data_IF_576741385907
#
_entry.id   IF_576741385907
#
_cell.length_a   1.000
_cell.length_b   1.000
_cell.length_c   1.000
_cell.angle_alpha   90.00
_cell.angle_beta   90.00
_cell.angle_gamma   90.00
#
_symmetry.space_group_name_H-M   'P 1'
#
loop_
_entity.id
_entity.type
_entity.pdbx_description
1 polymer ?
#
# COMPACT_ATOMS: atom_id res chain seq x y z
N UNK A 1 10.20 -18.99 -4.21
CA UNK A 1 10.99 -18.66 -3.76
C UNK A 1 10.31 -16.89 -3.03
N UNK A 2 11.04 -16.67 -1.86
CA UNK A 2 10.59 -15.40 -1.25
C UNK A 2 12.04 -14.25 -1.24
N UNK A 3 11.66 -13.35 -1.19
CA UNK A 3 13.46 -12.42 -1.29
C UNK A 3 12.62 -10.89 -0.76
N UNK A 4 13.84 -10.47 -0.05
CA UNK A 4 13.60 -8.90 0.12
C UNK A 4 14.47 -7.87 0.01
N UNK A 5 13.99 -7.24 -1.32
CA UNK A 5 14.97 -6.25 -1.77
C UNK A 5 14.60 -5.35 -1.96
N UNK A 6 15.75 -3.61 -2.52
CA UNK A 6 15.82 -2.63 -2.40
C UNK A 6 15.21 -2.82 -4.26
N UNK A 7 14.85 -1.55 -5.00
CA UNK A 7 14.97 -1.57 -6.45
C UNK A 7 16.13 -1.80 -6.97
N UNK A 8 16.65 -0.99 -6.42
CA UNK A 8 18.45 -1.02 -6.79
C UNK A 8 19.16 -2.56 -7.23
N UNK A 9 18.74 -3.66 -5.90
CA UNK A 9 19.06 -4.69 -6.55
C UNK A 9 18.31 -6.02 -7.14
N UNK A 10 17.07 -5.36 -7.50
CA UNK A 10 16.64 -6.05 -8.61
C UNK A 10 16.41 -5.89 -10.15
N UNK A 11 16.67 -7.29 -10.44
CA UNK A 11 16.72 -6.74 -12.37
C UNK A 11 16.06 -6.03 -12.89
N UNK A 12 15.84 -5.15 -14.12
CA UNK A 12 14.76 -4.57 -14.79
C UNK A 12 13.80 -5.38 -15.30
N UNK A 13 13.79 -6.87 -15.53
CA UNK A 13 12.56 -7.95 -15.83
C UNK A 13 12.30 -8.34 -14.38
N UNK A 14 12.66 -8.15 -13.50
CA UNK A 14 11.85 -8.06 -12.31
C UNK A 14 11.03 -6.86 -11.72
N UNK A 15 11.14 -5.76 -12.40
CA UNK A 15 11.01 -4.71 -12.28
C UNK A 15 9.49 -4.60 -13.35
N UNK A 16 9.93 -4.67 -14.15
CA UNK A 16 9.20 -5.06 -15.41
C UNK A 16 8.13 -6.25 -15.35
N UNK A 17 8.51 -7.08 -14.97
CA UNK A 17 7.11 -8.44 -14.50
C UNK A 17 6.46 -7.75 -13.07
N UNK A 18 6.69 -6.89 -12.20
CA UNK A 18 6.12 -6.53 -10.88
C UNK A 18 5.24 -4.80 -11.56
N UNK A 19 5.60 -4.44 -12.87
CA UNK A 19 4.81 -3.19 -13.51
C UNK A 19 3.83 -3.90 -14.29
N UNK A 20 3.91 -5.14 -14.98
CA UNK A 20 2.98 -5.66 -15.32
C UNK A 20 1.74 -6.05 -14.72
N UNK A 21 2.36 -6.77 -13.71
CA UNK A 21 0.95 -7.44 -13.02
C UNK A 21 0.15 -5.96 -12.22
N UNK A 22 1.36 -5.11 -11.66
CA UNK A 22 0.00 -4.04 -11.21
C UNK A 22 -0.91 -3.47 -12.61
N UNK A 23 -0.35 -3.60 -13.85
CA UNK A 23 -0.87 -3.06 -15.00
C UNK A 23 -2.59 -4.10 -15.10
N UNK A 24 -1.77 -5.67 -15.05
CA UNK A 24 -3.07 -6.19 -15.49
C UNK A 24 -4.00 -6.43 -13.99
N UNK A 25 -3.73 -6.00 -12.83
CA UNK A 25 -4.98 -6.33 -11.69
C UNK A 25 -5.51 -4.81 -11.13
N UNK A 26 -4.41 -3.89 -11.81
CA UNK A 26 -5.21 -2.46 -10.98
C UNK A 26 -5.28 -1.44 -12.17
N UNK A 27 -4.86 -1.66 -13.38
CA UNK A 27 -4.71 -0.82 -14.49
C UNK A 27 -6.09 0.34 -14.75
N UNK A 28 -7.12 -0.87 -14.61
CA UNK A 28 -8.37 -0.49 -14.86
C UNK A 28 -9.14 0.11 -14.02
N UNK A 29 -8.62 0.12 -12.84
CA UNK A 29 -8.98 0.95 -11.70
C UNK A 29 -8.39 2.25 -11.85
N UNK A 30 -7.09 1.98 -11.44
CA UNK A 30 -6.02 3.83 -12.07
C UNK A 30 -6.97 4.16 -13.34
N UNK A 31 -7.38 3.49 -14.63
CA UNK A 31 -7.71 4.65 -15.44
C UNK A 31 -9.08 5.19 -15.39
N UNK A 32 -9.69 4.37 -14.35
CA UNK A 32 -11.08 4.51 -13.91
C UNK A 32 -11.45 6.13 -12.72
N UNK A 33 -10.28 5.80 -11.99
CA UNK A 33 -10.15 6.74 -10.83
C UNK A 33 -9.33 8.42 -11.54
N UNK A 34 -9.73 9.19 -10.76
CA UNK A 34 -9.16 10.41 -10.94
C UNK A 34 -7.35 10.65 -10.60
N UNK A 35 -6.77 9.29 -10.76
CA UNK A 35 -5.44 9.39 -10.32
C UNK A 35 -5.26 9.06 -11.89
N UNK A 36 -5.40 8.06 -12.82
CA UNK A 36 -5.51 8.17 -13.55
C UNK A 36 -4.55 7.10 -13.95
N UNK A 37 -4.17 6.47 -15.30
CA UNK A 37 -3.27 5.59 -15.66
C UNK A 37 -1.78 6.17 -16.17
N UNK A 38 -0.33 5.88 -15.61
CA UNK A 38 0.65 6.95 -16.15
C UNK A 38 1.56 6.01 -16.17
N UNK A 39 2.19 5.08 -16.71
CA UNK A 39 3.00 4.02 -17.24
C UNK A 39 4.04 4.61 -16.96
N UNK A 40 4.90 5.40 -17.29
CA UNK A 40 6.18 6.19 -16.88
C UNK A 40 6.25 7.14 -15.62
N UNK A 41 4.89 7.45 -14.92
CA UNK A 41 5.55 8.01 -13.44
C UNK A 41 5.44 7.05 -13.03
N UNK A 42 4.59 5.53 -12.80
CA UNK A 42 4.34 4.17 -12.12
C UNK A 42 5.84 3.88 -12.48
N UNK A 43 6.24 3.53 -13.36
CA UNK A 43 7.63 2.68 -13.34
C UNK A 43 8.75 3.89 -12.94
N UNK A 44 8.72 5.18 -12.55
CA UNK A 44 9.85 5.98 -11.95
C UNK A 44 9.39 5.64 -10.38
N UNK A 45 8.25 5.49 -9.93
CA UNK A 45 7.54 5.84 -8.24
C UNK A 45 7.75 4.31 -8.07
N UNK A 46 8.56 3.13 -8.67
CA UNK A 46 8.26 1.86 -8.54
C UNK A 46 10.06 1.90 -8.41
N UNK A 47 10.72 2.90 -8.50
CA UNK A 47 12.27 2.48 -8.49
C UNK A 47 12.80 3.36 -7.45
N UNK A 48 11.35 4.35 -6.98
CA UNK A 48 12.05 4.99 -5.42
C UNK A 48 13.04 4.15 -4.16
N UNK A 49 14.10 4.71 -4.38
CA UNK A 49 14.86 4.29 -3.42
C UNK A 49 15.04 3.52 -2.21
N UNK A 50 13.72 3.67 -1.16
CA UNK A 50 13.14 3.92 -0.21
C UNK A 50 12.44 2.57 0.00
N UNK A 51 11.78 2.54 -1.15
CA UNK A 51 10.63 1.38 -1.22
C UNK A 51 11.68 -0.17 -1.23
N UNK A 52 10.99 -1.15 -0.83
CA UNK A 52 11.58 -2.83 -0.18
C UNK A 52 10.87 -3.38 -0.93
N UNK A 53 11.03 -4.33 -1.33
CA UNK A 53 9.79 -5.45 -2.55
C UNK A 53 10.14 -6.78 -1.86
N UNK A 54 9.19 -7.41 -1.49
CA UNK A 54 8.89 -9.19 -1.58
C UNK A 54 8.45 -9.65 -2.54
N UNK A 55 9.19 -10.28 -3.40
CA UNK A 55 8.92 -10.83 -4.23
C UNK A 55 8.64 -12.44 -4.43
N UNK A 56 7.83 -12.90 -5.24
CA UNK A 56 6.86 -14.13 -5.07
C UNK A 56 7.67 -14.79 -6.43
N UNK A 57 8.44 -15.60 -6.28
CA UNK A 57 9.17 -16.55 -7.25
C UNK A 57 8.74 -18.19 -7.64
N UNK A 58 8.43 -18.46 -8.76
CA UNK A 58 8.38 -19.80 -8.95
C UNK A 58 9.61 -20.32 -9.38
N UNK A 59 9.63 -21.44 -9.51
CA UNK A 59 10.74 -22.42 -10.15
C UNK A 59 11.88 -22.30 -11.07
N UNK A 60 11.08 -21.59 -12.05
CA UNK A 60 11.94 -21.28 -13.07
C UNK A 60 12.49 -19.57 -13.02
N UNK A 61 12.44 -18.93 -11.64
CA UNK A 61 13.00 -17.71 -10.94
C UNK A 61 11.86 -16.34 -11.62
N UNK A 62 10.74 -16.89 -12.18
CA UNK A 62 9.92 -16.01 -12.44
C UNK A 62 9.00 -15.34 -11.59
N UNK A 63 9.32 -13.75 -11.30
CA UNK A 63 8.40 -12.97 -10.42
C UNK A 63 6.65 -13.86 -10.99
N UNK A 64 5.99 -13.92 -9.84
CA UNK A 64 4.18 -14.40 -9.86
C UNK A 64 3.21 -13.58 -8.94
N UNK A 65 3.97 -12.66 -8.35
CA UNK A 65 3.15 -11.66 -7.36
C UNK A 65 4.35 -10.87 -6.45
N UNK A 66 4.20 -9.80 -6.04
CA UNK A 66 5.26 -9.08 -4.92
C UNK A 66 4.15 -8.30 -4.15
N UNK A 67 4.74 -7.59 -3.19
CA UNK A 67 4.34 -6.03 -2.34
C UNK A 67 5.40 -5.60 -2.17
N UNK A 68 5.37 -4.21 -2.58
CA UNK A 68 6.09 -2.57 -2.28
C UNK A 68 6.27 -2.59 -1.18
N UNK A 69 6.50 -1.73 -0.01
CA UNK A 69 6.61 -1.35 0.60
C UNK A 69 7.56 -0.17 1.45
N UNK A 70 7.11 0.74 2.20
CA UNK A 70 8.33 1.68 2.66
C UNK A 70 7.78 2.21 3.95
N UNK A 71 8.80 2.86 4.65
CA UNK A 71 9.17 3.32 5.97
C UNK A 71 8.73 5.02 5.83
N UNK A 72 8.00 5.52 5.95
CA UNK A 72 7.71 6.99 5.71
C UNK A 72 6.85 7.74 6.58
N UNK A 73 6.72 8.56 6.50
CA UNK A 73 5.61 10.16 7.41
C UNK A 73 4.92 9.91 6.81
N UNK A 74 3.43 9.37 7.70
CA UNK A 74 2.51 10.41 6.85
C UNK A 74 1.45 11.03 8.03
N UNK A 75 1.14 12.31 7.42
CA UNK A 75 0.46 13.26 8.39
C UNK A 75 0.75 13.46 10.15
N UNK A 76 2.69 13.47 9.91
CA UNK A 76 3.49 13.71 11.11
C UNK A 76 3.59 12.38 11.89
N UNK A 77 3.30 11.13 11.66
CA UNK A 77 3.14 9.91 11.93
C UNK A 77 3.89 8.89 11.27
N UNK A 78 5.13 8.27 12.12
CA UNK A 78 5.84 7.17 10.94
C UNK A 78 5.22 6.11 10.97
N UNK A 79 4.93 5.51 9.80
CA UNK A 79 4.11 4.42 9.08
C UNK A 79 5.22 3.71 8.37
N UNK A 80 4.79 2.19 8.22
CA UNK A 80 4.96 1.08 6.97
C UNK A 80 3.93 1.44 6.11
N UNK A 81 4.17 2.02 5.06
CA UNK A 81 3.17 1.91 3.67
C UNK A 81 3.31 0.90 2.57
N UNK A 82 2.37 0.65 2.55
CA UNK A 82 2.36 -0.27 1.44
C UNK A 82 1.72 0.09 0.29
N UNK A 83 2.56 0.38 -0.64
CA UNK A 83 2.88 1.12 -2.13
C UNK A 83 1.96 0.17 -3.09
N UNK A 84 2.49 -1.52 -3.26
CA UNK A 84 1.86 -1.82 -4.19
C UNK A 84 1.63 -3.39 -3.42
N UNK A 85 0.67 -4.16 -3.25
CA UNK A 85 0.62 -6.16 -3.35
C UNK A 85 -0.40 -6.43 -4.80
N UNK A 86 0.06 -7.31 -5.00
CA UNK A 86 -0.35 -8.34 -6.34
C UNK A 86 0.10 -9.83 -6.48
N UNK A 87 -0.51 -10.71 -6.97
CA UNK A 87 -0.65 -11.91 -6.93
C UNK A 87 -1.17 -12.18 -9.09
N UNK A 88 -0.33 -12.76 -9.39
CA UNK A 88 -0.95 -14.08 -10.48
C UNK A 88 -2.39 -14.42 -9.60
N UNK A 89 -3.18 -14.97 -10.87
CA UNK A 89 -4.79 -15.37 -10.68
C UNK A 89 -4.45 -16.74 -9.90
N UNK A 90 -4.16 -17.67 -10.18
CA UNK A 90 -3.43 -18.84 -9.22
C UNK A 90 -2.65 -18.89 -8.24
N UNK A 91 -2.46 -17.86 -7.83
CA UNK A 91 -1.98 -17.11 -6.40
C UNK A 91 -2.96 -17.12 -5.60
N UNK A 92 -4.00 -16.15 -5.85
CA UNK A 92 -5.17 -15.85 -5.31
C UNK A 92 -5.73 -17.06 -4.38
N UNK A 93 -6.31 -16.55 -3.23
CA UNK A 93 -6.93 -17.59 -2.32
C UNK A 93 -5.93 -18.70 -2.09
N UNK A 94 -4.71 -18.61 -2.06
CA UNK A 94 -4.02 -19.57 -1.19
C UNK A 94 -3.52 -19.13 0.10
N UNK A 95 -3.67 -18.21 0.62
CA UNK A 95 -3.37 -17.25 1.58
C UNK A 95 -2.25 -16.65 1.54
N UNK A 96 -1.25 -16.82 0.24
CA UNK A 96 0.09 -15.81 0.03
C UNK A 96 -0.35 -14.30 0.59
N UNK A 97 -1.29 -13.88 -0.34
CA UNK A 97 -1.88 -12.08 -0.24
C UNK A 97 -1.92 -11.88 1.86
N UNK A 98 -2.41 -12.98 2.45
CA UNK A 98 -2.30 -12.74 4.34
C UNK A 98 -0.87 -12.74 4.54
N UNK A 99 -0.20 -13.55 3.48
CA UNK A 99 0.98 -13.89 4.46
C UNK A 99 2.14 -12.83 4.41
N UNK A 100 2.12 -12.25 2.83
CA UNK A 100 2.32 -10.93 2.05
C UNK A 100 2.43 -9.83 3.73
N UNK A 101 0.94 -9.33 3.93
CA UNK A 101 0.53 -8.66 4.54
C UNK A 101 1.24 -8.85 5.49
N UNK A 102 1.65 -10.31 6.05
CA UNK A 102 2.41 -10.60 7.66
C UNK A 102 3.44 -9.81 7.66
N UNK A 103 4.28 -9.81 6.59
CA UNK A 103 5.60 -9.56 6.64
C UNK A 103 5.83 -7.93 6.57
N UNK A 104 5.05 -7.73 5.80
CA UNK A 104 4.63 -6.08 6.15
C UNK A 104 4.46 -5.57 7.45
N UNK A 105 3.29 -6.41 7.72
CA UNK A 105 3.29 -5.98 9.53
C UNK A 105 4.11 -6.71 10.46
N UNK A 106 5.02 -7.13 10.39
CA UNK A 106 6.09 -7.64 11.25
C UNK A 106 7.24 -6.55 10.61
N UNK A 107 7.55 -6.34 9.44
CA UNK A 107 8.40 -4.88 9.21
C UNK A 107 8.06 -3.36 10.08
N UNK A 108 6.65 -3.06 10.25
CA UNK A 108 6.20 -2.03 11.15
C UNK A 108 6.28 -2.47 12.83
N UNK A 109 5.97 -3.81 12.83
CA UNK A 109 6.12 -4.17 14.52
C UNK A 109 7.68 -4.16 14.57
N UNK A 110 8.50 -4.33 13.79
CA UNK A 110 9.79 -4.44 14.01
C UNK A 110 10.26 -2.57 14.19
N UNK A 111 9.94 -1.87 13.96
CA UNK A 111 10.49 -0.73 13.66
C UNK A 111 10.02 -0.11 15.39
N UNK A 112 10.66 0.20 16.33
CA UNK A 112 10.08 0.89 17.51
C UNK A 112 8.87 1.81 17.68
N UNK A 113 9.56 2.77 16.48
CA UNK A 113 8.75 4.42 16.60
C UNK A 113 7.67 4.12 15.31
N UNK A 114 7.49 2.90 14.78
CA UNK A 114 5.95 2.94 13.94
C UNK A 114 5.53 2.41 14.43
N UNK A 115 4.00 3.51 14.16
CA UNK A 115 2.80 3.04 14.86
C UNK A 115 1.62 2.35 14.48
N UNK A 116 2.07 2.41 12.90
CA UNK A 116 0.75 1.47 12.17
C UNK A 116 1.65 1.21 10.92
N UNK A 117 0.50 0.09 10.20
CA UNK A 117 0.94 0.08 8.85
C UNK A 117 -0.29 0.86 8.02
N UNK A 118 -0.26 1.56 7.22
CA UNK A 118 -0.94 1.73 5.86
C UNK A 118 -1.20 1.31 4.40
N UNK A 119 -2.16 1.61 3.60
CA UNK A 119 -1.98 2.15 2.21
C UNK A 119 -3.52 2.14 1.95
N UNK A 120 -3.11 2.31 0.67
CA UNK A 120 -4.28 3.11 -0.21
C UNK A 120 -5.09 2.13 -1.05
N UNK A 121 -6.39 2.46 -0.98
CA UNK A 121 -7.25 1.17 -1.78
C UNK A 121 -8.06 1.86 -2.86
N UNK A 122 -8.42 1.38 -3.85
CA UNK A 122 -9.51 2.28 -5.06
C UNK A 122 -10.77 1.97 -4.40
N UNK A 123 -11.97 3.04 -4.22
CA UNK A 123 -13.15 2.50 -3.66
C UNK A 123 -14.23 1.61 -4.54
N UNK A 124 -13.84 1.30 -5.65
CA UNK A 124 -14.31 0.48 -6.67
C UNK A 124 -13.71 -0.96 -6.02
N UNK A 125 -12.83 -0.92 -5.60
CA UNK A 125 -12.05 -2.59 -5.54
C UNK A 125 -12.45 -2.92 -4.11
N UNK A 126 -13.77 -3.13 -4.07
CA UNK A 126 -14.23 -4.24 -2.95
C UNK A 126 -13.79 -5.37 -2.65
N UNK A 127 -13.39 -6.14 -3.64
CA UNK A 127 -12.48 -7.39 -2.84
C UNK A 127 -11.26 -7.19 -2.43
N UNK A 128 -10.28 -6.07 -2.62
CA UNK A 128 -9.02 -5.95 -2.17
C UNK A 128 -9.31 -5.17 -0.80
N UNK A 129 -10.60 -3.93 -0.40
CA UNK A 129 -11.00 -3.72 0.67
C UNK A 129 -11.51 -4.53 1.54
N UNK A 130 -12.21 -5.64 1.25
CA UNK A 130 -13.15 -7.10 2.07
C UNK A 130 -11.84 -7.81 2.49
N UNK A 131 -10.65 -7.74 1.50
CA UNK A 131 -9.63 -8.63 2.07
C UNK A 131 -8.34 -7.76 3.15
N UNK A 132 -8.45 -6.48 3.27
CA UNK A 132 -7.49 -5.75 3.89
C UNK A 132 -8.51 -5.72 5.24
N UNK A 133 -9.89 -5.38 5.17
CA UNK A 133 -10.62 -5.63 6.28
C UNK A 133 -10.84 -6.64 7.41
N UNK A 134 -10.99 -7.69 6.81
CA UNK A 134 -10.32 -8.96 7.12
C UNK A 134 -8.82 -9.94 7.95
N UNK A 135 -8.13 -8.41 7.57
CA UNK A 135 -6.62 -8.80 7.84
C UNK A 135 -6.68 -7.52 9.35
N UNK A 136 -7.75 -7.05 9.55
CA UNK A 136 -7.51 -6.05 10.90
C UNK A 136 -7.53 -4.78 10.09
N UNK A 137 -7.13 -4.23 9.10
CA UNK A 137 -6.74 -3.00 8.53
C UNK A 137 -8.46 -1.85 8.62
N UNK A 138 -8.55 -0.89 9.15
CA UNK A 138 -9.78 0.01 9.03
C UNK A 138 -9.51 1.44 8.46
N UNK A 139 -10.59 2.16 8.05
CA UNK A 139 -10.58 3.09 7.95
C UNK A 139 -9.56 4.48 8.49
N UNK A 140 -8.42 4.74 7.61
CA UNK A 140 -7.55 5.64 8.44
C UNK A 140 -8.17 7.21 8.63
N UNK A 141 -7.96 7.52 9.48
CA UNK A 141 -8.57 9.03 10.03
C UNK A 141 -8.35 10.00 9.23
N UNK A 142 -6.93 9.80 8.25
CA UNK A 142 -6.66 10.33 7.22
C UNK A 142 -7.40 10.14 5.69
N UNK A 143 -8.43 9.32 5.50
CA UNK A 143 -8.62 9.06 4.52
C UNK A 143 -9.73 10.19 3.99
N UNK A 144 -9.55 10.57 2.77
CA UNK A 144 -10.55 11.56 1.93
C UNK A 144 -11.83 10.87 2.32
N UNK A 145 -12.82 11.83 3.16
CA UNK A 145 -14.48 11.89 3.33
C UNK A 145 -15.03 12.65 1.91
N UNK A 146 -16.47 11.97 2.01
CA UNK A 146 -17.39 12.80 1.06
C UNK A 146 -17.19 14.39 1.26
N UNK A 147 -17.30 15.57 0.31
CA UNK A 147 -17.29 16.68 0.67
C UNK A 147 -18.47 17.30 0.24
N UNK A 148 -19.34 18.12 0.33
CA UNK A 148 -20.48 18.95 -0.13
C UNK A 148 -19.66 19.92 -0.82
N UNK A 149 -19.98 20.81 -1.76
CA UNK A 149 -19.36 21.98 -1.94
C UNK A 149 -20.71 22.64 -2.43
N UNK A 150 -19.79 23.90 -2.07
CA UNK A 150 -21.11 25.65 -2.02
C UNK A 150 -21.80 25.06 -3.78
N UNK A 151 -23.18 25.02 -3.49
CA UNK A 151 -24.17 24.69 -5.15
C UNK A 151 -24.50 22.91 -5.18
N UNK A 152 -24.10 22.57 -3.67
CA UNK A 152 -25.09 21.22 -3.62
C UNK A 152 -24.35 19.54 -4.07
N UNK A 153 -23.39 20.28 -5.22
CA UNK A 153 -22.44 19.44 -5.65
C UNK A 153 -21.45 18.57 -4.63
N UNK A 154 -22.14 16.97 -4.53
CA UNK A 154 -21.25 16.27 -3.38
C UNK A 154 -20.07 15.59 -4.44
N UNK A 155 -18.83 15.40 -3.94
CA UNK A 155 -17.53 14.91 -4.12
C UNK A 155 -17.13 13.74 -3.15
N UNK A 156 -17.91 12.49 -3.83
CA UNK A 156 -17.18 11.35 -3.45
C UNK A 156 -15.86 11.24 -3.50
N UNK A 157 -14.60 10.52 -3.03
CA UNK A 157 -13.55 10.08 -2.89
C UNK A 157 -13.52 8.81 -3.71
N UNK A 158 -12.77 8.46 -4.72
CA UNK A 158 -12.44 7.23 -5.63
C UNK A 158 -11.58 6.31 -5.05
N UNK A 159 -10.69 6.56 -4.02
CA UNK A 159 -10.21 5.89 -2.97
C UNK A 159 -10.55 6.21 -1.14
N UNK A 160 -9.56 5.18 -0.36
CA UNK A 160 -9.72 5.31 0.67
C UNK A 160 -8.78 4.43 0.91
N UNK A 161 -8.32 5.49 2.50
CA UNK A 161 -6.89 4.93 3.40
C UNK A 161 -6.98 4.36 4.37
N UNK A 162 -6.51 2.68 4.47
CA UNK A 162 -6.40 2.33 5.78
C UNK A 162 -5.86 1.78 6.28
N UNK A 163 -5.37 2.17 7.24
CA UNK A 163 -4.43 1.08 8.10
C UNK A 163 -4.71 0.64 9.42
N UNK A 164 -3.58 -0.61 10.00
CA UNK A 164 -4.00 -1.19 11.08
C UNK A 164 -2.65 -0.45 11.83
N UNK A 165 -2.77 -0.19 12.98
CA UNK A 165 -1.88 0.04 14.59
C UNK A 165 -1.31 -1.33 14.52
N UNK A 166 0.41 -1.41 15.05
CA UNK A 166 0.96 -2.14 15.44
C UNK A 166 0.45 -2.24 17.58
N UNK A 167 0.67 -3.68 17.28
CA UNK A 167 0.44 -4.23 18.88
C UNK A 167 1.41 -3.05 20.07
N UNK A 168 2.18 -2.60 19.83
CA UNK A 168 2.75 -1.67 20.84
C UNK A 168 1.97 -0.08 20.54
N UNK A 169 1.56 0.15 19.87
CA UNK A 169 0.73 1.35 19.74
C UNK A 169 -0.63 1.35 19.99
N UNK A 170 -1.20 0.03 19.85
CA UNK A 170 -2.42 -0.41 20.52
C UNK A 170 -2.37 -0.43 21.84
N UNK A 171 -1.50 -0.91 22.42
CA UNK A 171 -1.40 -0.86 23.75
C UNK A 171 -1.19 0.59 24.80
N UNK A 172 -0.67 1.25 23.79
CA UNK A 172 -0.47 3.02 24.39
C UNK A 172 -1.60 3.50 24.11
N UNK A 173 -2.50 3.54 22.86
CA UNK A 173 -3.08 4.20 22.84
C UNK A 173 -4.73 4.33 23.68
N UNK A 174 -4.29 3.29 25.03
CA UNK A 174 -5.55 3.23 26.33
C UNK A 174 -5.05 4.68 26.54
N UNK A 175 -4.39 5.46 26.61
CA UNK A 175 -4.43 6.51 27.28
C UNK A 175 -3.11 7.37 26.77
N UNK A 176 -3.80 8.95 26.00
CA UNK A 176 -3.02 10.10 25.75
C UNK A 176 -3.41 10.73 24.24
N UNK A 177 -3.99 11.74 24.17
CA UNK A 177 -4.61 12.23 23.23
C UNK A 177 -3.58 13.34 22.32
N UNK A 178 -3.54 13.52 21.30
CA UNK A 178 -2.54 13.83 20.55
C UNK A 178 -1.42 15.03 20.48
N UNK A 179 -0.39 14.85 20.17
CA UNK A 179 0.92 15.74 20.42
C UNK A 179 0.89 16.40 19.04
N UNK A 180 0.77 17.55 18.89
CA UNK A 180 0.81 18.40 17.54
C UNK A 180 2.36 18.22 17.07
N UNK A 181 2.64 17.59 15.47
CA UNK A 181 3.97 18.02 15.27
C UNK A 181 3.60 18.83 13.54
N UNK A 182 4.76 19.89 13.69
CA UNK A 182 4.91 20.87 12.61
C UNK A 182 5.46 20.25 11.15
N UNK A 183 4.42 20.37 10.64
CA UNK A 183 5.59 21.51 8.89
C UNK A 183 6.14 20.26 8.24
N UNK A 184 5.30 19.79 7.27
CA UNK A 184 6.07 19.36 5.69
C UNK A 184 7.21 18.35 5.08
N UNK A 185 6.34 17.39 4.74
CA UNK A 185 6.83 16.67 3.74
C UNK A 185 5.57 16.34 2.93
N UNK A 186 5.63 16.22 2.13
CA UNK A 186 4.53 15.60 1.18
C UNK A 186 4.70 14.37 0.63
N UNK A 187 4.18 13.47 1.10
CA UNK A 187 4.26 12.20 0.36
C UNK A 187 3.76 11.71 -0.69
N UNK A 188 5.01 11.67 -1.77
CA UNK A 188 4.26 11.42 -3.41
C UNK A 188 3.77 10.59 -3.58
N UNK A 189 2.29 10.93 -3.14
CA UNK A 189 1.35 9.58 -3.77
C UNK A 189 0.81 9.15 -4.67
N UNK A 190 1.42 8.07 -4.83
CA UNK A 190 0.98 7.45 -5.95
C UNK A 190 0.98 6.15 -5.98
N UNK A 191 1.51 5.41 -4.85
CA UNK A 191 0.96 3.86 -4.31
C UNK A 191 -0.78 3.51 -4.03
N UNK A 192 -1.24 3.09 -4.61
CA UNK A 192 -2.32 2.41 -4.42
C UNK A 192 -2.20 0.71 -4.55
N UNK A 193 -2.62 0.55 -2.86
CA UNK A 193 -2.44 -1.22 -3.28
C UNK A 193 -3.65 -1.89 -3.87
N UNK A 194 -2.91 -2.80 -4.58
CA UNK A 194 -4.03 -3.95 -5.70
C UNK A 194 -4.06 -4.74 -4.88
N UNK A 195 -4.34 -6.15 -5.35
CA UNK A 195 -5.10 -7.33 -5.26
C UNK A 195 -4.36 -8.44 -4.98
#
# INVERSE_FOLDING_TARGET
>A
MLSILQPRDMTDGELDACFDLVEKTSGDDYRSSSVGWHPVAKKKEMRLPDLRYILVKDRDEQVRGFTSMMPTYEDGEPVVYCYEIHLEDELQGTGLGKQLMGYLMAAAEGIPSIGKAMLTCFASNARARAFYEGLGFGLDESSPRERRLRGGKVVVPDYVILSRRTARARARGGGGGPVAGDGNTVGEKDGVAGR
#
